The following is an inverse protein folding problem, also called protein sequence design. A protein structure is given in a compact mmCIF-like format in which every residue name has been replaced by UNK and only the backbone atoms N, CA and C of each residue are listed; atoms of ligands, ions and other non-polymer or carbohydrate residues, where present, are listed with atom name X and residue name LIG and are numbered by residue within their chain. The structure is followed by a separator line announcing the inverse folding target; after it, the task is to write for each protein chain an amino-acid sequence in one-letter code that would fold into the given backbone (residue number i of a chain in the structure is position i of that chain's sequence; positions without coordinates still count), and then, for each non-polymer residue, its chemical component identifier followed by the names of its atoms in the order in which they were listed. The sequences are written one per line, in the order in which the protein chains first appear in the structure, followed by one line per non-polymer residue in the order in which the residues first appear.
data_IF_668577739249
#
_entry.id   IF_668577739249
#
_cell.length_a   1.000
_cell.length_b   1.000
_cell.length_c   1.000
_cell.angle_alpha   90.00
_cell.angle_beta   90.00
_cell.angle_gamma   90.00
#
_symmetry.space_group_name_H-M   'P 1'
#
loop_
_entity.id
_entity.type
_entity.pdbx_description
1 polymer ?
#
# COMPACT_ATOMS: atom_id res chain seq x y z
N UNK A 1 -13.99 19.30 2.10
CA UNK A 1 -13.18 18.74 0.70
C UNK A 1 -14.39 18.84 -0.74
N UNK A 2 -13.89 19.59 -1.52
CA UNK A 2 -15.33 19.68 -2.91
C UNK A 2 -15.76 18.48 -3.24
N UNK A 3 -16.89 18.43 -3.62
CA UNK A 3 -17.54 17.48 -5.13
C UNK A 3 -16.98 17.94 -6.28
N UNK A 4 -16.44 18.99 -6.45
CA UNK A 4 -15.77 19.23 -7.63
C UNK A 4 -14.15 18.87 -7.85
N UNK A 5 -13.60 18.56 -6.44
CA UNK A 5 -12.27 17.32 -6.75
C UNK A 5 -11.85 16.64 -7.51
N UNK A 6 -13.24 15.77 -7.02
CA UNK A 6 -13.60 14.04 -7.49
C UNK A 6 -13.97 14.25 -9.23
N UNK A 7 -14.58 15.23 -9.86
CA UNK A 7 -15.11 15.34 -11.09
C UNK A 7 -13.83 15.69 -11.58
N UNK A 8 -12.80 16.34 -11.57
CA UNK A 8 -11.66 17.11 -12.22
C UNK A 8 -10.82 15.56 -12.15
N UNK A 9 -10.48 14.76 -10.89
CA UNK A 9 -9.43 14.01 -11.10
C UNK A 9 -10.32 12.87 -12.25
N UNK A 10 -11.64 12.65 -11.90
CA UNK A 10 -12.11 11.18 -12.66
C UNK A 10 -11.89 11.72 -14.00
N UNK A 11 -12.23 13.11 -14.24
CA UNK A 11 -12.24 13.35 -16.50
C UNK A 11 -10.82 13.59 -16.69
N UNK A 12 -9.90 13.10 -16.14
CA UNK A 12 -8.26 13.30 -16.44
C UNK A 12 -7.81 11.76 -16.58
N UNK A 13 -7.79 10.91 -15.12
CA UNK A 13 -8.07 9.91 -14.82
C UNK A 13 -9.08 8.89 -14.56
N UNK A 14 -9.29 7.73 -14.99
CA UNK A 14 -10.50 7.11 -14.47
C UNK A 14 -10.15 6.70 -13.24
N UNK A 15 -11.68 6.57 -12.58
CA UNK A 15 -11.57 6.01 -11.56
C UNK A 15 -10.57 4.65 -10.91
N UNK A 16 -11.04 3.57 -11.98
CA UNK A 16 -10.46 2.31 -11.74
C UNK A 16 -9.03 2.24 -12.02
N UNK A 17 -8.07 3.02 -12.99
CA UNK A 17 -7.01 3.52 -12.75
C UNK A 17 -6.42 3.87 -11.27
N UNK A 18 -6.94 4.91 -10.34
CA UNK A 18 -7.31 5.24 -9.17
C UNK A 18 -7.18 3.90 -8.37
N UNK A 19 -8.09 3.03 -8.27
CA UNK A 19 -8.31 1.92 -7.21
C UNK A 19 -7.17 1.36 -7.33
N UNK A 20 -6.88 0.25 -8.81
CA UNK A 20 -5.86 -0.73 -9.24
C UNK A 20 -4.16 0.00 -8.59
N UNK A 21 -4.23 1.57 -8.49
CA UNK A 21 -2.53 2.10 -7.90
C UNK A 21 -3.25 2.04 -6.69
N UNK A 22 -4.22 1.95 -6.49
CA UNK A 22 -4.42 2.15 -4.30
C UNK A 22 -4.05 0.83 -3.72
N UNK A 23 -4.65 -0.02 -4.15
CA UNK A 23 -4.65 -1.81 -4.08
C UNK A 23 -3.10 -1.76 -4.40
N UNK A 24 -2.40 -1.47 -5.30
CA UNK A 24 -1.21 -1.54 -5.73
C UNK A 24 -0.28 -1.42 -4.45
N UNK A 25 -0.36 0.14 -3.65
CA UNK A 25 0.41 0.83 -3.28
C UNK A 25 -0.05 -0.47 -1.99
N UNK A 26 -1.20 -0.53 -1.34
CA UNK A 26 -1.46 -1.29 0.03
C UNK A 26 -0.63 -2.73 -0.21
N UNK A 27 -0.66 -3.58 -1.84
CA UNK A 27 -0.04 -4.76 -1.29
C UNK A 27 1.60 -4.48 -1.33
N UNK A 28 2.20 -3.10 -1.58
CA UNK A 28 3.58 -3.09 -1.77
C UNK A 28 3.83 -2.55 -0.33
N UNK A 29 3.05 -2.28 0.26
CA UNK A 29 3.28 -2.06 2.05
C UNK A 29 3.54 -0.16 2.08
N UNK A 30 3.18 0.43 1.42
CA UNK A 30 3.05 1.66 1.54
C UNK A 30 1.99 2.29 2.31
N UNK A 31 2.59 3.28 3.21
CA UNK A 31 1.73 4.17 4.39
C UNK A 31 1.61 5.24 3.91
N UNK A 32 0.01 6.16 4.36
CA UNK A 32 -0.01 7.61 4.82
C UNK A 32 -0.04 8.28 5.47
N UNK A 33 0.64 9.29 6.20
CA UNK A 33 0.50 10.11 6.93
C UNK A 33 0.41 11.11 7.01
N UNK A 34 -0.81 11.50 7.82
CA UNK A 34 -1.10 13.33 7.68
C UNK A 34 -0.18 13.79 8.45
N UNK A 35 0.37 15.03 7.97
CA UNK A 35 1.39 16.33 8.48
C UNK A 35 0.58 16.77 9.35
N UNK A 36 0.87 17.64 10.96
CA UNK A 36 0.49 18.54 11.40
C UNK A 36 -0.58 18.06 11.53
N UNK A 37 -1.67 17.19 11.98
CA UNK A 37 -2.78 17.44 11.67
C UNK A 37 -3.58 17.99 10.36
N UNK A 38 -2.82 18.32 9.37
CA UNK A 38 -3.40 18.94 8.16
C UNK A 38 -4.15 18.09 7.51
N UNK A 39 -5.38 18.14 7.19
CA UNK A 39 -6.18 17.27 6.06
C UNK A 39 -5.64 17.70 5.27
N UNK A 40 -4.79 18.44 4.33
CA UNK A 40 -4.91 18.84 2.98
C UNK A 40 -3.12 18.45 2.77
N UNK A 41 -2.69 18.13 3.84
CA UNK A 41 -1.16 17.22 3.18
C UNK A 41 -0.46 16.03 4.38
N UNK A 42 -0.04 15.40 3.55
CA UNK A 42 0.32 13.64 3.84
C UNK A 42 1.70 13.47 3.05
N UNK A 43 2.47 12.69 3.91
CA UNK A 43 3.60 11.76 4.07
C UNK A 43 3.28 10.54 3.64
N UNK A 44 3.75 9.92 2.56
CA UNK A 44 3.27 8.62 1.85
C UNK A 44 4.92 8.06 1.66
N UNK A 45 5.15 7.13 2.19
CA UNK A 45 6.57 6.22 1.69
C UNK A 45 6.58 5.45 0.72
N UNK A 46 7.94 5.54 0.54
CA UNK A 46 8.43 4.48 -0.75
C UNK A 46 8.65 3.34 -0.49
N UNK A 47 8.55 2.66 -1.53
CA UNK A 47 8.56 1.25 -1.37
C UNK A 47 9.84 0.82 -2.24
N UNK A 48 10.18 1.76 -3.57
CA UNK A 48 11.36 1.73 -3.75
C UNK A 48 12.49 2.32 -3.54
N UNK A 49 12.17 2.97 -2.54
CA UNK A 49 13.55 3.73 -1.72
C UNK A 49 12.99 3.64 -0.17
N UNK A 50 13.70 2.24 0.48
CA UNK A 50 13.69 2.93 1.71
C UNK A 50 14.07 3.88 2.96
N UNK A 51 13.12 4.87 3.43
CA UNK A 51 13.70 5.76 4.33
C UNK A 51 12.90 7.10 3.80
N UNK A 52 12.62 6.91 2.42
CA UNK A 52 12.09 8.11 1.94
C UNK A 52 10.76 8.16 2.17
N UNK A 53 9.91 9.31 2.22
CA UNK A 53 8.44 9.37 2.12
C UNK A 53 8.26 10.76 1.04
N UNK A 54 7.22 10.94 0.18
CA UNK A 54 6.67 11.53 -0.61
C UNK A 54 5.61 12.78 0.10
N UNK A 55 5.86 14.05 0.11
CA UNK A 55 4.77 14.69 0.15
C UNK A 55 3.76 14.36 -0.79
N UNK A 56 2.34 14.69 -0.43
CA UNK A 56 0.84 14.88 -0.93
C UNK A 56 0.28 15.63 -0.57
N UNK A 57 0.24 16.83 -1.44
CA UNK A 57 -0.80 18.25 -1.18
C UNK A 57 -2.10 18.03 -1.78
N UNK A 58 -3.23 18.55 -1.11
CA UNK A 58 -3.90 18.90 -1.73
C UNK A 58 -4.36 20.30 -1.57
N UNK A 59 -4.05 20.78 -3.24
CA UNK A 59 -4.61 22.52 -3.00
C UNK A 59 -5.74 22.63 -4.19
N UNK A 60 -6.48 23.49 -4.15
CA UNK A 60 -7.92 23.89 -5.24
C UNK A 60 -8.08 23.22 -6.06
N UNK A 61 -8.42 21.25 -5.45
CA UNK A 61 -8.83 20.17 -6.39
C UNK A 61 -7.75 19.41 -6.75
N UNK A 62 -6.59 19.99 -6.72
CA UNK A 62 -5.22 19.21 -7.38
C UNK A 62 -4.97 18.53 -6.40
N UNK A 63 -4.31 17.50 -6.61
CA UNK A 63 -3.95 16.54 -5.95
C UNK A 63 -1.98 16.49 -6.01
N UNK A 64 -1.19 17.16 -5.38
CA UNK A 64 0.15 17.22 -6.21
C UNK A 64 1.01 15.91 -5.34
N UNK A 65 1.92 15.87 -5.92
CA UNK A 65 2.86 14.79 -5.34
C UNK A 65 4.17 15.29 -5.40
N UNK A 66 5.12 15.11 -4.50
CA UNK A 66 6.69 15.44 -4.92
C UNK A 66 7.47 14.26 -5.47
N UNK A 67 6.71 13.16 -5.59
CA UNK A 67 7.79 12.10 -6.10
C UNK A 67 8.28 12.07 -7.65
N UNK A 68 9.31 11.48 -7.55
CA UNK A 68 9.86 11.87 -9.25
C UNK A 68 8.63 11.56 -10.47
N UNK A 69 7.67 10.26 -10.21
CA UNK A 69 6.91 9.87 -11.00
C UNK A 69 5.74 11.40 -11.42
N UNK A 70 5.30 11.75 -10.75
CA UNK A 70 4.26 13.06 -10.90
C UNK A 70 4.70 14.03 -12.01
N UNK A 71 6.28 14.11 -11.98
CA UNK A 71 6.45 15.05 -12.75
C UNK A 71 6.03 15.26 -14.20
N UNK A 72 5.74 13.35 -14.56
CA UNK A 72 5.67 13.15 -16.25
C UNK A 72 4.39 12.56 -16.24
N UNK A 73 3.69 12.21 -14.68
CA UNK A 73 2.32 11.54 -15.11
C UNK A 73 1.41 12.25 -14.05
N UNK A 74 0.06 11.95 -14.81
CA UNK A 74 -1.02 12.81 -13.59
C UNK A 74 -1.38 11.86 -12.73
N UNK A 75 -1.15 10.91 -12.76
CA UNK A 75 -1.31 9.88 -11.68
C UNK A 75 0.00 9.26 -10.93
N UNK A 76 -0.16 8.68 -9.76
CA UNK A 76 1.17 8.06 -8.73
C UNK A 76 0.00 7.03 -7.88
N UNK A 77 1.08 6.09 -8.06
CA UNK A 77 0.82 5.31 -6.54
C UNK A 77 0.41 6.35 -5.08
N UNK A 78 1.03 6.82 -4.79
CA UNK A 78 1.08 7.70 -3.49
C UNK A 78 -0.18 8.81 -3.43
N UNK A 79 -0.42 9.14 -4.82
CA UNK A 79 -1.74 9.97 -4.71
C UNK A 79 -2.71 9.46 -4.95
N UNK A 80 -2.61 8.02 -5.32
CA UNK A 80 -3.77 6.95 -5.34
C UNK A 80 -4.30 6.38 -4.00
N UNK A 81 -3.12 6.41 -3.06
CA UNK A 81 -3.08 6.02 -1.63
C UNK A 81 -3.78 6.81 -0.77
N UNK A 82 -3.63 8.16 -0.90
CA UNK A 82 -4.15 9.71 -0.36
C UNK A 82 -5.41 9.42 -0.64
N UNK A 83 -5.84 9.26 -1.98
CA UNK A 83 -7.27 9.47 -2.32
C UNK A 83 -8.15 7.86 -1.57
N UNK A 84 -7.49 7.34 -1.46
CA UNK A 84 -7.95 6.04 -0.63
C UNK A 84 -8.92 6.17 0.64
N UNK A 85 -7.37 6.83 1.40
CA UNK A 85 -7.14 7.26 3.09
C UNK A 85 -8.58 8.51 2.87
N UNK A 86 -9.00 9.26 2.13
CA UNK A 86 -10.30 10.18 1.88
C UNK A 86 -11.06 9.66 1.64
N UNK A 87 -11.47 8.39 1.35
CA UNK A 87 -12.58 7.88 0.74
C UNK A 87 -13.31 8.12 -0.81
N UNK A 88 -12.39 8.84 -1.13
CA UNK A 88 -13.24 9.34 -2.44
C UNK A 88 -12.69 8.54 -3.76
N UNK A 89 -12.25 7.23 -3.60
CA UNK A 89 -12.44 6.23 -4.74
C UNK A 89 -13.12 5.18 -4.96
N UNK A 90 -14.15 5.56 -3.88
CA UNK A 90 -14.70 4.51 -3.73
C UNK A 90 -14.09 3.50 -2.62
N UNK A 91 -15.30 2.89 -1.58
CA UNK A 91 -14.40 1.49 -0.77
C UNK A 91 -13.89 0.55 -1.16
N UNK A 92 -12.39 1.36 -0.98
CA UNK A 92 -11.41 -0.12 -1.04
C UNK A 92 -11.75 -0.94 0.37
N UNK A 93 -12.28 -2.31 0.04
CA UNK A 93 -12.10 -2.83 1.82
C UNK A 93 -11.28 -2.84 2.10
N UNK A 94 -11.70 -2.57 3.63
CA UNK A 94 -11.27 -1.93 4.62
C UNK A 94 -10.54 -3.63 5.19
N UNK A 95 -8.80 -3.25 4.77
CA UNK A 95 -8.52 -4.37 5.80
C UNK A 95 -8.31 -4.08 7.25
N UNK A 96 -8.92 -4.95 7.84
CA UNK A 96 -8.53 -4.25 9.88
C UNK A 96 -7.43 -3.86 10.44
N UNK A 97 -7.10 -3.03 10.83
CA UNK A 97 -5.77 -2.61 11.89
C UNK A 97 -5.38 -3.83 12.35
N UNK A 98 -4.07 -4.49 12.65
CA UNK A 98 -3.95 -5.49 12.90
C UNK A 98 -3.50 -5.22 14.46
N UNK A 99 -4.69 -5.39 14.81
CA UNK A 99 -4.50 -5.20 16.89
C UNK A 99 -4.36 -6.57 17.10
N UNK A 100 -3.28 -6.92 17.87
CA UNK A 100 -3.19 -7.57 18.83
C UNK A 100 -3.98 -9.37 18.79
N UNK A 101 -2.93 -10.02 18.63
CA UNK A 101 -3.11 -11.45 19.05
C UNK A 101 -1.57 -11.98 19.20
N UNK A 102 -1.35 -11.37 20.26
CA UNK A 102 -0.63 -12.14 21.38
C UNK A 102 -1.38 -13.35 22.11
N UNK A 103 -1.02 -14.99 21.98
CA UNK A 103 -1.22 -15.93 23.06
C UNK A 103 -2.47 -16.40 23.02
N UNK A 104 -2.03 -17.68 22.17
CA UNK A 104 -2.98 -18.99 22.99
C UNK A 104 -2.82 -20.07 21.93
N UNK A 105 -1.62 -20.86 21.88
CA UNK A 105 -1.44 -22.24 22.09
C UNK A 105 0.27 -22.61 22.11
N UNK A 106 0.48 -23.15 23.25
CA UNK A 106 1.63 -23.48 23.88
C UNK A 106 1.71 -25.19 23.47
N UNK A 107 3.00 -25.34 22.60
CA UNK A 107 3.58 -26.51 23.08
C UNK A 107 2.88 -27.80 23.18
N UNK A 108 3.30 -28.70 21.90
CA UNK A 108 3.75 -30.08 22.54
C UNK A 108 4.62 -30.79 21.73
N UNK A 109 6.06 -30.64 21.65
CA UNK A 109 7.20 -31.69 21.85
C UNK A 109 6.94 -33.04 20.99
N UNK A 110 7.94 -33.53 20.13
CA UNK A 110 9.53 -33.73 20.63
C UNK A 110 9.72 -34.39 18.91
N UNK A 111 11.28 -34.22 18.79
CA UNK A 111 12.41 -35.48 18.38
C UNK A 111 12.31 -36.12 17.39
N UNK A 112 12.58 -36.73 16.11
CA UNK A 112 13.20 -37.70 16.40
C UNK A 112 14.44 -37.47 15.19
N UNK A 113 15.42 -37.68 15.45
CA UNK A 113 16.87 -37.83 14.43
C UNK A 113 16.64 -38.35 13.39
N UNK A 114 18.08 -38.14 12.35
CA UNK A 114 18.68 -39.55 11.85
C UNK A 114 17.95 -40.55 10.85
N UNK A 115 18.77 -40.83 9.48
CA UNK A 115 19.51 -41.63 8.93
C UNK A 115 19.52 -41.03 7.93
N UNK A 116 20.88 -41.55 6.67
CA UNK A 116 21.08 -41.40 5.59
C UNK A 116 22.00 -42.23 5.67
N UNK A 117 22.97 -42.82 4.71
CA UNK A 117 22.82 -43.18 3.18
C UNK A 117 22.77 -44.76 2.92
N UNK A 118 22.43 -45.33 1.58
CA UNK A 118 23.36 -46.09 1.12
C UNK A 118 22.81 -47.24 -0.28
N UNK A 119 23.84 -47.82 -0.54
CA UNK A 119 22.93 -48.25 -2.29
C UNK A 119 22.74 -49.80 -2.62
N UNK A 120 22.01 -49.78 -4.42
CA UNK A 120 22.19 -51.24 -4.88
C UNK A 120 22.41 -52.87 -4.32
N UNK A 121 21.77 -53.48 -5.01
CA UNK A 121 22.56 -53.70 -7.01
C UNK A 121 21.17 -53.93 -7.64
N UNK A 122 21.69 -53.74 -8.92
CA UNK A 122 20.92 -54.63 -10.00
C UNK A 122 20.55 -55.86 -10.07
N UNK A 123 19.62 -56.69 -10.83
CA UNK A 123 19.10 -58.30 -11.14
C UNK A 123 19.52 -58.02 -12.83
N UNK A 124 19.56 -59.09 -13.22
CA UNK A 124 19.36 -59.71 -14.41
C UNK A 124 20.10 -59.62 -15.86
#
# INVERSE_FOLDING_TARGET
MTQATIERLESVVGVETWRRLAEKARRQGLRAFRLNDDARTWAVTSHSQPGTAYEVTILDGDLLCSCPGSAYYPYCKHRALVLAELGLIGELPNRPERRARAGHRARVRATQSHQAPEPSPASG
#
